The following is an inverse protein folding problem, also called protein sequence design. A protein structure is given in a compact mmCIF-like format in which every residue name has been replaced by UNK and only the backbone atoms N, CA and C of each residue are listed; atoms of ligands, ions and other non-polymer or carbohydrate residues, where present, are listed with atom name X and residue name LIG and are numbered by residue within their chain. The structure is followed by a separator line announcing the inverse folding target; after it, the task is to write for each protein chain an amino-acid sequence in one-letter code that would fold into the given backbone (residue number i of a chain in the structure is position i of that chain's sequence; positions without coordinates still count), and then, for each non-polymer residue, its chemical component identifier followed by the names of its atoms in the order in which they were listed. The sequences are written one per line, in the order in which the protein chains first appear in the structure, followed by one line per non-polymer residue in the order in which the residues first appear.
data_IF_318287680029
#
_entry.id   IF_318287680029
#
_cell.length_a   1.000
_cell.length_b   1.000
_cell.length_c   1.000
_cell.angle_alpha   90.00
_cell.angle_beta   90.00
_cell.angle_gamma   90.00
#
_symmetry.space_group_name_H-M   'P 1'
#
loop_
_entity.id
_entity.type
_entity.pdbx_description
1 polymer ?
#
# COMPACT_ATOMS: atom_id res chain seq x y z
N UNK A 1 27.91 -50.53 -17.41
CA UNK A 1 27.94 -49.16 -17.37
C UNK A 1 29.18 -49.10 -16.59
N UNK A 2 29.89 -47.71 -17.09
CA UNK A 2 31.38 -47.28 -16.51
C UNK A 2 30.63 -47.10 -15.00
N UNK A 3 32.09 -47.11 -14.34
CA UNK A 3 32.00 -46.40 -13.06
C UNK A 3 31.88 -45.07 -12.85
N UNK A 4 32.85 -44.25 -13.35
CA UNK A 4 32.51 -43.08 -13.02
C UNK A 4 30.98 -42.15 -13.52
N UNK A 5 30.03 -42.92 -14.18
CA UNK A 5 28.90 -42.45 -14.98
C UNK A 5 28.20 -42.70 -13.43
N UNK A 6 27.99 -44.01 -12.64
CA UNK A 6 27.43 -44.58 -11.48
C UNK A 6 27.93 -43.86 -10.68
N UNK A 7 29.24 -43.59 -10.29
CA UNK A 7 28.82 -41.98 -9.64
C UNK A 7 28.78 -41.32 -9.54
N UNK A 8 28.13 -40.03 -10.76
CA UNK A 8 27.43 -39.41 -10.97
C UNK A 8 25.91 -39.51 -10.53
N UNK A 9 25.41 -40.26 -10.58
CA UNK A 9 23.92 -41.16 -10.39
C UNK A 9 23.98 -41.23 -9.00
N UNK A 10 25.09 -41.38 -7.98
CA UNK A 10 24.49 -42.63 -6.80
C UNK A 10 24.40 -41.64 -5.68
N UNK A 11 23.94 -40.18 -5.79
CA UNK A 11 23.18 -39.43 -5.06
C UNK A 11 21.65 -39.16 -5.14
N UNK A 12 21.68 -38.97 -6.56
CA UNK A 12 20.16 -39.63 -6.76
C UNK A 12 19.41 -40.92 -6.90
N UNK A 13 20.19 -42.00 -6.80
CA UNK A 13 20.06 -43.03 -6.19
C UNK A 13 19.63 -43.43 -5.36
N UNK A 14 20.75 -43.22 -3.96
CA UNK A 14 20.29 -42.68 -2.79
C UNK A 14 19.03 -42.11 -2.25
N UNK A 15 18.54 -41.07 -2.71
CA UNK A 15 17.71 -40.02 -2.74
C UNK A 15 15.99 -40.91 -2.99
N UNK A 16 16.57 -41.96 -4.20
CA UNK A 16 15.36 -42.49 -4.73
C UNK A 16 14.64 -41.53 -5.61
N UNK A 17 15.35 -40.71 -6.12
CA UNK A 17 15.12 -39.84 -7.19
C UNK A 17 15.64 -39.78 -9.05
N UNK A 18 16.67 -40.95 -8.92
CA UNK A 18 16.52 -41.17 -10.11
C UNK A 18 15.77 -41.69 -10.93
N UNK A 19 15.58 -41.25 -12.43
CA UNK A 19 14.36 -41.47 -13.03
C UNK A 19 14.56 -43.74 -13.35
N UNK A 20 13.40 -43.91 -13.24
CA UNK A 20 12.85 -45.28 -13.33
C UNK A 20 13.94 -46.00 -14.06
N UNK A 21 14.27 -45.09 -15.65
CA UNK A 21 15.34 -45.95 -16.53
C UNK A 21 16.26 -46.59 -16.24
N UNK A 22 16.90 -45.32 -15.09
CA UNK A 22 18.33 -45.93 -15.15
C UNK A 22 18.59 -46.89 -13.36
N UNK A 23 17.52 -46.50 -12.70
CA UNK A 23 17.33 -47.26 -11.75
C UNK A 23 18.33 -49.13 -11.80
N UNK A 24 17.57 -49.66 -12.67
CA UNK A 24 17.98 -51.05 -13.20
C UNK A 24 19.79 -51.02 -13.37
N UNK A 25 19.76 -50.19 -14.32
CA UNK A 25 21.22 -50.17 -14.81
C UNK A 25 22.70 -49.68 -13.57
N UNK A 26 22.07 -48.63 -13.21
CA UNK A 26 22.60 -48.77 -11.65
C UNK A 26 22.56 -49.76 -10.59
N UNK A 27 21.68 -50.26 -10.29
CA UNK A 27 21.71 -51.42 -9.43
C UNK A 27 22.71 -52.63 -10.08
N UNK A 28 22.59 -52.90 -11.07
CA UNK A 28 23.38 -54.17 -11.56
C UNK A 28 24.66 -53.58 -11.59
N UNK A 29 25.10 -52.75 -11.78
CA UNK A 29 26.38 -52.14 -11.42
C UNK A 29 26.81 -52.14 -9.78
N UNK A 30 26.08 -51.51 -9.27
CA UNK A 30 26.00 -51.92 -7.64
C UNK A 30 26.21 -53.68 -7.00
N UNK A 31 26.01 -54.30 -7.49
CA UNK A 31 25.77 -56.28 -7.64
C UNK A 31 26.91 -56.63 -7.84
N UNK A 32 28.31 -55.94 -8.85
CA UNK A 32 29.16 -56.56 -9.62
C UNK A 32 30.36 -55.92 -8.82
N UNK A 33 29.89 -54.53 -8.61
CA UNK A 33 30.96 -53.44 -8.13
C UNK A 33 31.37 -52.96 -7.07
N UNK A 34 32.64 -53.22 -6.42
CA UNK A 34 32.25 -53.30 -4.80
C UNK A 34 33.32 -52.16 -4.40
N UNK A 35 33.86 -51.11 -5.09
CA UNK A 35 34.04 -50.05 -5.09
C UNK A 35 32.73 -48.98 -5.26
N UNK A 36 32.07 -49.30 -6.03
CA UNK A 36 30.78 -48.13 -6.20
C UNK A 36 29.74 -48.94 -5.29
N UNK A 37 30.30 -49.63 -4.45
CA UNK A 37 28.92 -49.96 -3.22
C UNK A 37 29.64 -49.63 -2.64
N UNK A 38 31.02 -49.58 -2.00
CA UNK A 38 31.39 -48.70 -0.46
C UNK A 38 30.91 -47.21 -0.16
N UNK A 39 30.88 -46.52 -1.40
CA UNK A 39 30.60 -45.06 -1.80
C UNK A 39 29.08 -44.76 -1.59
N UNK A 40 28.48 -46.01 -2.24
CA UNK A 40 27.03 -46.01 -2.40
C UNK A 40 26.78 -45.87 -0.03
N UNK A 41 27.35 -47.21 0.50
CA UNK A 41 26.96 -47.17 2.04
C UNK A 41 27.73 -45.49 2.25
N UNK A 42 28.58 -44.76 1.71
CA UNK A 42 28.82 -43.62 2.48
C UNK A 42 27.88 -42.37 2.57
N UNK A 43 27.18 -42.26 0.74
CA UNK A 43 25.67 -41.94 0.84
C UNK A 43 24.99 -41.74 1.28
N UNK A 44 24.66 -43.67 1.99
CA UNK A 44 23.49 -43.54 2.75
C UNK A 44 23.90 -43.15 4.15
N UNK A 45 24.76 -43.42 4.74
CA UNK A 45 25.30 -42.65 5.81
C UNK A 45 25.39 -41.51 6.41
N UNK A 46 25.55 -40.90 5.28
CA UNK A 46 25.35 -38.76 4.92
C UNK A 46 23.70 -38.87 5.16
N UNK A 47 23.27 -40.09 4.11
CA UNK A 47 21.72 -39.33 4.11
C UNK A 47 21.05 -39.70 5.32
N UNK A 48 21.18 -40.50 5.94
CA UNK A 48 20.18 -41.35 7.20
C UNK A 48 21.56 -39.99 8.52
N UNK A 49 22.18 -39.00 8.19
CA UNK A 49 23.06 -38.84 9.46
C UNK A 49 22.25 -37.25 9.48
N UNK A 50 22.04 -36.69 8.16
CA UNK A 50 20.72 -35.66 7.95
C UNK A 50 19.29 -35.29 8.47
N UNK A 51 18.84 -36.85 8.18
CA UNK A 51 17.59 -37.35 8.74
C UNK A 51 17.40 -37.26 9.82
N UNK A 52 18.69 -37.78 11.01
CA UNK A 52 18.98 -36.87 12.20
C UNK A 52 19.30 -35.49 12.86
N UNK A 53 19.47 -35.35 11.44
CA UNK A 53 19.11 -33.17 11.84
C UNK A 53 17.71 -33.11 12.11
N UNK A 54 17.63 -32.52 13.15
CA UNK A 54 15.88 -31.94 13.89
C UNK A 54 15.34 -31.18 12.49
N UNK A 55 14.72 -31.87 11.83
CA UNK A 55 13.56 -31.02 11.06
C UNK A 55 13.39 -29.67 12.10
N UNK A 56 13.68 -28.59 11.38
CA UNK A 56 13.46 -27.05 12.29
C UNK A 56 12.09 -27.41 11.94
N UNK A 57 11.38 -26.99 12.91
CA UNK A 57 9.91 -27.03 12.68
C UNK A 57 9.28 -25.53 12.38
N UNK A 58 9.50 -24.69 11.22
CA UNK A 58 9.53 -23.45 10.93
C UNK A 58 7.88 -23.31 11.85
N UNK A 59 8.05 -22.00 12.30
CA UNK A 59 6.70 -21.39 12.72
C UNK A 59 5.38 -21.01 11.66
N UNK A 60 4.33 -21.66 12.04
CA UNK A 60 3.30 -21.88 11.11
C UNK A 60 3.54 -19.72 10.48
N UNK A 61 3.99 -19.21 11.15
CA UNK A 61 3.64 -17.40 10.80
C UNK A 61 4.90 -17.22 10.48
N UNK A 62 5.81 -18.02 10.12
CA UNK A 62 7.37 -17.35 9.59
C UNK A 62 7.94 -16.82 8.39
N UNK A 63 6.52 -16.60 7.22
CA UNK A 63 6.52 -15.99 6.29
C UNK A 63 6.09 -14.66 6.34
N UNK A 64 4.80 -14.50 7.25
CA UNK A 64 4.61 -13.47 8.25
C UNK A 64 5.46 -12.33 8.63
N UNK A 65 6.32 -13.00 9.55
CA UNK A 65 6.92 -12.21 10.64
C UNK A 65 8.12 -11.92 9.68
N UNK A 66 8.81 -12.65 8.55
CA UNK A 66 10.07 -12.53 7.97
C UNK A 66 9.27 -10.85 6.56
N UNK A 67 8.52 -11.14 6.08
CA UNK A 67 8.09 -10.21 5.61
C UNK A 67 7.79 -9.18 5.83
N UNK A 68 7.14 -8.90 7.71
CA UNK A 68 6.84 -7.76 8.10
C UNK A 68 8.21 -7.21 8.36
N UNK A 69 9.40 -7.80 8.93
CA UNK A 69 10.71 -7.14 9.23
C UNK A 69 10.98 -6.78 8.12
N UNK A 70 11.01 -7.29 6.79
CA UNK A 70 11.59 -6.72 5.50
C UNK A 70 11.07 -5.96 5.47
N UNK A 71 9.93 -5.54 6.02
CA UNK A 71 8.97 -4.28 5.28
C UNK A 71 9.40 -3.32 6.34
N UNK A 72 9.69 -3.18 7.56
CA UNK A 72 9.82 -2.57 8.67
C UNK A 72 10.95 -2.06 8.47
N UNK A 73 12.04 -2.56 8.03
CA UNK A 73 13.41 -2.50 7.72
C UNK A 73 13.62 -1.15 6.53
N UNK A 74 12.74 -1.81 5.04
CA UNK A 74 12.50 -1.29 4.11
C UNK A 74 12.03 0.30 4.67
N UNK A 75 11.06 0.12 5.07
CA UNK A 75 10.40 1.59 5.88
C UNK A 75 11.33 2.74 6.83
N UNK A 76 12.21 1.88 7.28
CA UNK A 76 12.77 2.36 8.22
C UNK A 76 14.33 3.25 7.57
N UNK A 77 14.50 2.66 6.36
CA UNK A 77 15.57 3.33 5.53
C UNK A 77 15.28 4.49 4.26
N UNK A 78 13.55 3.93 3.89
CA UNK A 78 13.32 4.87 3.09
C UNK A 78 12.54 6.31 4.15
N UNK A 79 12.04 6.07 5.46
CA UNK A 79 11.89 7.36 5.86
C UNK A 79 13.13 8.25 6.16
N UNK A 80 14.32 7.71 6.68
CA UNK A 80 15.53 8.40 7.10
C UNK A 80 16.27 8.92 5.72
N UNK A 81 16.55 8.12 4.29
CA UNK A 81 16.92 8.58 3.42
C UNK A 81 15.84 9.60 2.62
N UNK A 82 14.62 9.42 2.28
CA UNK A 82 13.58 10.10 1.61
C UNK A 82 13.24 11.52 2.27
N UNK A 83 13.02 11.85 3.37
CA UNK A 83 12.81 13.00 4.00
C UNK A 83 13.99 13.97 4.61
N UNK A 84 15.03 13.40 4.80
CA UNK A 84 15.78 13.91 4.78
C UNK A 84 16.76 14.68 3.66
N UNK A 85 16.33 15.45 3.20
CA UNK A 85 16.94 16.04 1.58
C UNK A 85 18.88 16.39 2.52
N UNK A 86 19.66 15.28 1.82
CA UNK A 86 20.76 15.19 2.21
C UNK A 86 21.86 16.64 2.68
N UNK A 87 21.48 17.73 1.71
CA UNK A 87 21.76 18.89 2.05
C UNK A 87 20.50 19.84 2.15
N UNK A 88 20.27 20.72 3.67
CA UNK A 88 18.76 21.74 2.90
C UNK A 88 19.78 22.53 2.23
N UNK A 89 19.11 22.85 1.21
CA UNK A 89 19.49 24.09 0.46
C UNK A 89 19.78 25.32 1.48
N UNK A 90 20.88 25.68 1.76
CA UNK A 90 21.24 26.71 2.05
C UNK A 90 21.33 27.90 1.38
N UNK A 91 19.96 28.17 1.18
CA UNK A 91 18.79 29.18 0.36
C UNK A 91 20.04 30.29 1.34
N UNK A 92 21.00 31.03 0.64
CA UNK A 92 21.31 32.23 1.51
C UNK A 92 20.30 33.33 1.86
N UNK A 93 19.48 32.94 2.95
CA UNK A 93 17.95 33.95 3.57
C UNK A 93 18.76 35.46 2.91
N UNK A 94 19.62 35.99 3.62
CA UNK A 94 20.06 37.00 3.12
C UNK A 94 20.62 37.51 1.38
N UNK A 95 20.24 36.82 0.89
CA UNK A 95 19.86 36.99 -0.82
C UNK A 95 18.41 37.36 -0.92
N UNK A 96 17.80 36.16 -0.74
CA UNK A 96 16.19 36.15 -0.87
C UNK A 96 16.10 37.37 0.07
N UNK A 97 15.90 38.07 1.33
CA UNK A 97 14.88 39.03 2.15
C UNK A 97 15.01 40.68 0.90
N UNK A 98 16.10 41.05 0.78
CA UNK A 98 16.05 42.09 0.13
C UNK A 98 15.03 42.19 -1.50
N UNK A 99 14.77 41.03 -2.36
CA UNK A 99 14.20 41.08 -3.56
C UNK A 99 12.56 40.75 -2.80
N UNK A 100 12.03 40.12 -1.81
CA UNK A 100 10.81 39.99 -1.17
C UNK A 100 10.65 41.59 -0.71
N UNK A 101 11.44 42.19 0.51
CA UNK A 101 11.12 43.78 0.57
C UNK A 101 10.49 44.46 -0.47
N UNK A 102 11.64 44.69 -1.63
CA UNK A 102 11.31 45.38 -2.51
C UNK A 102 9.73 45.00 -3.72
N UNK A 103 9.90 44.16 -4.11
CA UNK A 103 8.99 43.53 -4.32
C UNK A 103 7.22 43.93 -4.02
N UNK A 104 7.27 43.37 -2.54
CA UNK A 104 6.37 43.65 -1.67
C UNK A 104 5.99 45.30 -1.68
N UNK A 105 7.35 46.27 -1.51
CA UNK A 105 7.00 47.66 -1.37
C UNK A 105 6.54 48.11 -2.50
N UNK A 106 6.80 47.73 -3.80
CA UNK A 106 6.52 48.16 -5.73
C UNK A 106 4.83 47.99 -5.60
N UNK A 107 4.73 46.84 -4.84
CA UNK A 107 3.37 45.84 -5.23
C UNK A 107 2.18 46.92 -4.23
N UNK A 108 3.00 47.39 -3.19
CA UNK A 108 2.11 48.59 -2.11
C UNK A 108 1.77 49.61 -2.76
N UNK A 109 2.78 50.20 -3.65
CA UNK A 109 3.07 51.43 -4.37
C UNK A 109 2.34 51.55 -5.05
N UNK A 110 2.20 50.57 -6.06
CA UNK A 110 1.24 49.81 -7.71
C UNK A 110 -0.37 50.28 -6.61
N UNK A 111 -0.49 49.68 -5.75
CA UNK A 111 -2.07 49.52 -5.26
C UNK A 111 -2.34 50.58 -4.66
N UNK A 112 -1.52 51.62 -3.83
CA UNK A 112 -1.59 53.38 -3.07
C UNK A 112 -2.16 54.16 -4.88
N UNK A 113 -1.09 53.99 -5.46
CA UNK A 113 -1.14 54.52 -6.83
C UNK A 113 -2.28 54.68 -7.51
N UNK A 114 -2.19 53.20 -8.13
CA UNK A 114 -3.61 52.85 -9.01
C UNK A 114 -5.15 52.43 -8.42
N UNK A 115 -5.20 52.72 -6.85
CA UNK A 115 -6.17 53.10 -6.01
C UNK A 115 -7.34 54.24 -6.68
N UNK A 116 -8.17 53.62 -7.28
CA UNK A 116 -9.46 54.87 -7.87
C UNK A 116 -10.29 54.72 -6.92
N UNK A 117 -10.40 56.29 -6.61
CA UNK A 117 -10.73 56.63 -5.43
C UNK A 117 -12.12 56.23 -4.85
N UNK A 118 -13.33 55.96 -5.75
CA UNK A 118 -14.40 55.04 -5.41
C UNK A 118 -14.02 53.44 -6.36
N UNK A 119 -13.92 52.35 -5.59
CA UNK A 119 -14.52 51.09 -6.17
C UNK A 119 -15.36 50.82 -5.74
N UNK A 120 -16.60 50.64 -6.19
CA UNK A 120 -17.83 50.21 -6.17
C UNK A 120 -17.72 48.45 -5.77
N UNK A 121 -17.54 48.25 -4.99
CA UNK A 121 -17.34 46.44 -3.63
C UNK A 121 -19.34 46.00 -3.58
N UNK A 122 -19.39 45.37 -4.57
CA UNK A 122 -20.46 44.43 -4.88
C UNK A 122 -20.59 43.87 -5.73
N UNK A 123 -20.95 42.54 -5.45
CA UNK A 123 -21.76 41.49 -6.45
C UNK A 123 -21.42 40.45 -7.52
N UNK A 124 -20.22 41.03 -8.58
CA UNK A 124 -20.06 39.88 -9.59
C UNK A 124 -19.12 39.16 -9.25
N UNK A 125 -18.75 38.68 -8.25
CA UNK A 125 -17.64 37.39 -7.89
C UNK A 125 -18.54 36.09 -7.79
N UNK A 126 -19.47 36.22 -7.56
CA UNK A 126 -20.10 35.22 -7.18
C UNK A 126 -20.88 34.33 -8.61
N UNK A 127 -21.27 34.79 -9.57
CA UNK A 127 -22.03 34.28 -10.48
C UNK A 127 -21.03 33.39 -11.64
N UNK A 128 -19.64 33.18 -11.21
CA UNK A 128 -18.66 32.37 -11.96
C UNK A 128 -18.00 31.62 -11.29
N UNK A 129 -19.03 30.49 -10.27
CA UNK A 129 -18.24 29.70 -9.01
C UNK A 129 -18.99 28.36 -9.53
N UNK A 130 -19.94 28.47 -10.69
CA UNK A 130 -20.62 27.37 -11.21
C UNK A 130 -20.32 26.37 -11.76
N UNK A 131 -19.18 26.79 -12.45
CA UNK A 131 -18.64 25.35 -13.29
C UNK A 131 -16.98 24.97 -12.70
N UNK A 132 -16.36 24.44 -11.46
CA UNK A 132 -15.48 24.25 -10.57
C UNK A 132 -15.77 22.85 -11.22
N UNK A 133 -15.17 21.93 -12.36
CA UNK A 133 -15.13 21.06 -12.53
C UNK A 133 -14.95 19.62 -11.58
N UNK A 134 -15.69 19.13 -11.11
CA UNK A 134 -15.73 18.06 -10.27
C UNK A 134 -14.88 16.74 -10.87
N UNK A 135 -14.27 16.88 -11.32
CA UNK A 135 -13.52 15.43 -12.31
C UNK A 135 -12.61 14.88 -11.41
N UNK A 136 -12.54 15.34 -9.95
CA UNK A 136 -11.26 14.89 -9.23
C UNK A 136 -12.12 14.05 -8.27
N UNK A 137 -13.60 14.00 -8.23
CA UNK A 137 -14.43 13.50 -7.05
C UNK A 137 -14.40 12.01 -7.41
N UNK A 138 -13.76 11.21 -8.70
CA UNK A 138 -14.26 10.01 -9.17
C UNK A 138 -12.87 9.07 -9.68
N UNK A 139 -11.81 9.93 -9.03
CA UNK A 139 -10.56 9.08 -9.12
C UNK A 139 -10.57 7.75 -8.39
N UNK A 140 -11.28 6.81 -8.68
CA UNK A 140 -11.30 5.94 -8.02
C UNK A 140 -9.86 4.75 -8.65
N UNK A 141 -8.94 4.29 -7.80
CA UNK A 141 -7.64 3.64 -8.69
C UNK A 141 -7.78 2.58 -9.26
N UNK A 142 -8.14 2.65 -10.66
CA UNK A 142 -7.98 1.61 -11.73
C UNK A 142 -6.66 0.81 -11.83
N UNK A 143 -7.42 -0.73 -11.54
CA UNK A 143 -6.32 -2.25 -11.27
C UNK A 143 -4.82 -1.57 -10.63
N UNK A 144 -4.86 -2.79 -9.36
CA UNK A 144 -4.21 -2.83 -8.56
C UNK A 144 -4.37 -4.54 -8.22
N UNK A 145 -4.44 -5.19 -9.73
CA UNK A 145 -4.98 -6.64 -9.27
C UNK A 145 -4.01 -7.48 -7.82
N UNK A 146 -2.85 -6.57 -7.21
CA UNK A 146 -2.13 -7.23 -6.66
C UNK A 146 -2.10 -6.89 -5.44
N UNK A 147 -3.14 -5.85 -5.46
CA UNK A 147 -3.69 -5.33 -3.43
C UNK A 147 -4.69 -5.79 -3.16
N UNK A 148 -5.08 -6.97 -2.97
CA UNK A 148 -5.45 -7.81 -1.42
C UNK A 148 -5.45 -6.76 -0.39
N UNK A 149 -5.98 -5.61 -0.34
CA UNK A 149 -5.72 -4.98 1.09
C UNK A 149 -5.93 -6.01 1.79
N UNK A 150 -4.80 -6.02 2.51
CA UNK A 150 -5.71 -6.58 3.97
C UNK A 150 -6.41 -5.48 4.71
N UNK A 151 -7.58 -5.35 4.53
CA UNK A 151 -8.50 -4.60 5.29
C UNK A 151 -8.22 -5.11 6.50
N UNK A 152 -7.62 -4.20 7.29
CA UNK A 152 -7.69 -4.38 8.49
C UNK A 152 -9.05 -5.52 9.22
N UNK A 153 -8.38 -6.05 10.19
CA UNK A 153 -9.84 -7.12 10.85
C UNK A 153 -11.27 -6.08 11.42
N UNK A 154 -11.12 -4.97 11.95
CA UNK A 154 -11.95 -3.67 12.19
C UNK A 154 -12.13 -2.73 11.14
N UNK A 155 -11.29 -3.37 10.25
CA UNK A 155 -12.41 -2.51 8.82
C UNK A 155 -13.85 -2.06 8.51
N UNK A 156 -14.80 -1.85 9.08
CA UNK A 156 -16.23 -1.14 8.46
C UNK A 156 -15.88 0.23 8.11
N UNK A 157 -17.06 0.38 7.38
CA UNK A 157 -17.35 1.51 6.39
C UNK A 157 -17.25 2.53 7.38
N UNK A 158 -18.70 1.89 8.24
CA UNK A 158 -18.78 2.88 9.54
C UNK A 158 -18.06 3.46 10.68
N UNK A 159 -16.66 2.38 10.52
CA UNK A 159 -15.66 2.82 11.37
C UNK A 159 -14.97 4.01 10.52
N UNK A 160 -15.11 4.12 9.58
CA UNK A 160 -14.21 5.26 8.50
C UNK A 160 -15.23 6.31 8.60
N UNK A 161 -16.35 6.44 8.39
CA UNK A 161 -17.09 7.61 8.40
C UNK A 161 -16.69 8.05 9.95
N UNK A 162 -17.12 7.15 10.54
CA UNK A 162 -17.22 7.67 12.85
C UNK A 162 -15.59 8.53 12.82
N UNK A 163 -14.79 7.67 11.90
CA UNK A 163 -13.76 8.78 12.35
C UNK A 163 -13.14 10.10 11.52
N UNK A 164 -13.75 10.17 10.44
CA UNK A 164 -13.51 10.96 9.42
C UNK A 164 -15.11 12.04 10.31
N UNK A 165 -16.03 11.87 10.69
CA UNK A 165 -16.66 13.22 11.46
C UNK A 165 -16.34 13.11 12.74
N UNK A 166 -15.82 12.56 13.88
CA UNK A 166 -14.75 12.78 14.48
C UNK A 166 -13.62 14.12 14.49
N UNK A 167 -12.67 13.47 12.88
CA UNK A 167 -11.77 14.40 12.72
C UNK A 167 -12.52 15.81 11.91
N UNK A 168 -13.64 16.10 11.79
CA UNK A 168 -14.34 17.01 10.95
C UNK A 168 -14.40 17.87 12.35
N UNK A 169 -15.35 17.16 13.12
CA UNK A 169 -15.56 17.91 14.71
C UNK A 169 -14.55 18.27 15.04
N UNK A 170 -13.19 17.78 15.35
CA UNK A 170 -12.21 18.65 15.98
C UNK A 170 -11.30 19.60 15.20
N UNK A 171 -11.57 19.50 14.05
CA UNK A 171 -11.48 20.78 12.62
C UNK A 171 -12.15 21.93 12.84
N UNK A 172 -13.23 21.76 13.19
CA UNK A 172 -14.57 22.80 13.22
C UNK A 172 -14.29 23.37 14.92
N UNK A 173 -13.91 22.20 16.38
CA UNK A 173 -13.89 22.89 17.38
C UNK A 173 -12.21 23.69 17.49
N UNK A 174 -11.07 23.63 16.64
CA UNK A 174 -10.07 24.33 16.65
C UNK A 174 -9.96 25.17 16.18
N UNK A 175 -11.11 25.02 14.51
CA UNK A 175 -11.45 26.71 14.07
C UNK A 175 -12.53 27.75 15.26
N UNK A 176 -12.84 27.16 15.97
CA UNK A 176 -14.18 27.86 16.65
C UNK A 176 -13.28 28.46 18.19
N UNK A 177 -12.10 27.61 18.49
CA UNK A 177 -11.48 27.70 20.03
C UNK A 177 -10.15 28.57 19.62
N UNK A 178 -9.91 28.53 17.93
CA UNK A 178 -8.80 29.90 17.74
C UNK A 178 -9.91 31.24 17.47
N UNK A 179 -9.35 31.95 18.39
CA UNK A 179 -10.22 33.19 18.35
C UNK A 179 -9.70 34.16 17.43
N UNK A 180 -9.87 33.87 15.97
CA UNK A 180 -10.05 35.06 14.92
C UNK A 180 -11.09 35.80 14.95
N UNK A 181 -11.39 36.27 16.09
CA UNK A 181 -12.38 36.90 16.62
C UNK A 181 -12.85 38.49 15.38
N UNK A 182 -11.86 38.65 14.54
CA UNK A 182 -12.05 39.94 13.67
C UNK A 182 -12.04 39.26 12.46
N UNK A 183 -11.43 38.24 11.87
CA UNK A 183 -11.75 37.96 10.29
C UNK A 183 -13.28 37.20 10.19
N UNK A 184 -13.75 38.45 9.25
CA UNK A 184 -15.01 38.31 8.71
C UNK A 184 -15.34 37.27 8.31
N UNK A 185 -16.68 36.66 8.61
CA UNK A 185 -16.41 35.35 8.68
C UNK A 185 -17.24 34.58 6.96
N UNK A 186 -16.57 36.01 6.21
CA UNK A 186 -17.56 35.44 4.37
C UNK A 186 -16.36 34.71 3.64
N UNK A 187 -15.11 34.52 4.07
CA UNK A 187 -14.45 33.82 3.49
C UNK A 187 -13.43 32.26 3.41
N UNK A 188 -14.23 31.41 4.88
CA UNK A 188 -13.63 30.45 5.09
C UNK A 188 -14.26 29.57 4.25
N UNK A 189 -13.73 28.14 3.94
CA UNK A 189 -14.18 27.32 2.93
C UNK A 189 -15.05 26.56 3.96
N UNK A 190 -16.14 26.61 4.26
CA UNK A 190 -17.43 25.47 4.82
C UNK A 190 -17.60 24.68 3.74
N UNK A 191 -17.45 23.50 3.74
CA UNK A 191 -17.97 21.95 3.35
C UNK A 191 -19.49 22.33 3.65
N UNK A 192 -20.31 22.01 2.35
CA UNK A 192 -21.95 22.24 2.28
C UNK A 192 -22.66 21.67 2.92
N UNK A 193 -22.05 20.43 4.09
CA UNK A 193 -22.75 19.91 5.13
C UNK A 193 -23.12 21.42 6.43
N UNK A 194 -22.35 21.89 6.27
CA UNK A 194 -22.20 23.10 7.32
C UNK A 194 -23.23 24.04 7.64
N UNK A 195 -24.06 23.84 6.44
CA UNK A 195 -24.74 25.45 6.82
C UNK A 195 -26.25 24.40 6.61
N UNK A 196 -26.43 23.35 7.18
CA UNK A 196 -27.80 23.06 7.64
C UNK A 196 -27.82 23.24 9.09
N UNK A 197 -28.99 24.35 9.50
CA UNK A 197 -28.89 24.41 10.87
C UNK A 197 -29.22 23.33 12.16
N UNK A 198 -29.87 22.04 11.54
CA UNK A 198 -29.43 21.19 12.72
C UNK A 198 -28.67 20.14 11.79
N UNK A 199 -28.43 19.30 12.78
CA UNK A 199 -27.25 18.46 12.25
C UNK A 199 -28.23 17.18 11.46
N UNK A 200 -28.36 16.86 10.30
CA UNK A 200 -29.36 15.95 10.28
C UNK A 200 -28.32 15.09 10.67
N UNK A 201 -29.30 13.87 11.22
CA UNK A 201 -28.66 12.32 11.85
C UNK A 201 -28.68 11.66 11.08
N UNK A 202 -27.24 10.76 10.29
CA UNK A 202 -27.21 9.85 10.01
C UNK A 202 -28.07 8.45 9.78
N UNK A 203 -29.50 8.85 9.24
CA UNK A 203 -30.63 7.95 9.23
C UNK A 203 -30.32 7.07 8.10
N UNK A 204 -30.02 5.78 8.87
CA UNK A 204 -29.96 4.54 7.21
C UNK A 204 -30.70 4.47 6.04
N UNK A 205 -32.21 5.13 6.59
CA UNK A 205 -33.26 4.43 5.66
C UNK A 205 -33.71 5.90 4.39
N UNK A 206 -32.57 6.88 4.43
CA UNK A 206 -32.56 7.75 3.32
C UNK A 206 -31.32 6.96 2.49
N UNK A 207 -30.48 6.45 2.48
CA UNK A 207 -29.59 6.16 1.98
C UNK A 207 -29.75 5.06 2.13
N UNK A 208 -30.19 3.92 0.79
CA UNK A 208 -30.60 3.05 -0.21
C UNK A 208 -29.02 2.79 -0.29
N UNK A 209 -27.90 2.40 -0.16
CA UNK A 209 -26.73 1.07 -0.59
C UNK A 209 -26.79 0.41 -0.76
N UNK A 210 -27.37 0.38 -2.02
CA UNK A 210 -27.41 -1.00 -2.90
C UNK A 210 -25.93 -1.73 -3.14
N UNK A 211 -25.83 -3.05 -2.41
CA UNK A 211 -24.39 -3.50 -2.11
C UNK A 211 -24.39 -4.11 -3.85
N UNK A 212 -23.20 -3.50 -4.40
CA UNK A 212 -22.44 -3.71 -5.74
C UNK A 212 -21.88 -5.02 -5.92
N UNK A 213 -22.62 -6.39 -5.13
CA UNK A 213 -21.43 -7.60 -5.61
C UNK A 213 -21.51 -8.24 -6.69
N UNK A 214 -20.14 -7.71 -7.05
CA UNK A 214 -19.38 -8.41 -8.31
C UNK A 214 -18.75 -9.75 -7.98
N UNK A 215 -19.14 -10.95 -8.75
CA UNK A 215 -18.49 -12.42 -8.61
C UNK A 215 -17.74 -11.95 -9.87
N UNK A 216 -15.68 -12.22 -9.17
CA UNK A 216 -15.38 -12.26 -10.20
C UNK A 216 -14.81 -13.66 -10.76
N UNK A 217 -15.21 -14.14 -11.99
CA UNK A 217 -14.85 -15.69 -12.38
C UNK A 217 -13.03 -15.50 -13.15
N UNK A 218 -11.85 -16.43 -12.36
CA UNK A 218 -11.12 -16.71 -12.56
C UNK A 218 -10.33 -16.92 -14.04
N UNK A 219 -9.83 -16.20 -15.13
CA UNK A 219 -9.45 -16.89 -16.41
C UNK A 219 -8.92 -17.85 -15.97
N UNK A 220 -8.35 -19.03 -15.01
CA UNK A 220 -7.39 -19.83 -14.97
C UNK A 220 -8.22 -21.01 -14.55
N UNK A 221 -9.57 -21.46 -14.38
CA UNK A 221 -10.46 -22.40 -14.62
C UNK A 221 -11.47 -22.54 -15.62
N UNK A 222 -11.56 -22.88 -16.72
CA UNK A 222 -12.57 -23.15 -17.77
C UNK A 222 -13.55 -24.16 -17.33
N UNK A 223 -13.86 -24.53 -16.19
CA UNK A 223 -14.79 -25.47 -15.68
C UNK A 223 -15.48 -25.21 -14.45
N UNK A 224 -15.94 -23.71 -13.55
CA UNK A 224 -16.71 -23.26 -12.88
C UNK A 224 -18.40 -23.39 -13.47
N UNK A 225 -18.99 -24.36 -13.33
CA UNK A 225 -20.29 -24.54 -13.69
C UNK A 225 -21.03 -23.44 -12.50
N UNK A 226 -21.60 -22.75 -13.04
CA UNK A 226 -22.63 -21.80 -12.16
C UNK A 226 -23.23 -22.91 -11.33
N UNK A 227 -22.72 -22.54 -10.31
CA UNK A 227 -23.77 -23.05 -9.09
C UNK A 227 -25.24 -21.93 -8.84
N UNK A 228 -26.51 -22.16 -9.64
CA UNK A 228 -27.26 -22.06 -9.60
C UNK A 228 -28.04 -22.18 -8.28
N UNK A 229 -28.03 -21.31 -6.85
CA UNK A 229 -28.50 -21.27 -6.08
C UNK A 229 -27.79 -20.49 -4.40
N UNK A 230 -28.29 -19.11 -4.39
CA UNK A 230 -28.55 -18.45 -2.92
C UNK A 230 -28.70 -16.70 -3.32
N UNK A 231 -30.12 -16.78 -2.76
CA UNK A 231 -30.69 -15.84 -2.47
C UNK A 231 -31.23 -14.45 -3.43
#
# INVERSE_FOLDING_TARGET
MRCRKVRSYLSAYCNGELSSRFKPAVSEHLSTCSACRREEAVYRSMSQANEKLSTLTVCDDFNGKLLNRIAQERFSETRTKAFLPKRAPVILWRQAIPAFVTTSLMILLAIVAFSPKNIPLADDIFARRSALDDSYLTVQPVDNVRRTANLDKDWSLGNRLAWAERMNRLSNAIVQQGAWRDIDRSYGLMTASAQAPTPVPYVLGYYKVRPVVRVYMSLESPSAKEGGRAY
#
